data_IF_013427385395
#
_entry.id   IF_013427385395
#
_cell.length_a   1.000
_cell.length_b   1.000
_cell.length_c   1.000
_cell.angle_alpha   90.00
_cell.angle_beta   90.00
_cell.angle_gamma   90.00
#
_symmetry.space_group_name_H-M   'P 1'
#
loop_
_entity.id
_entity.type
_entity.pdbx_description
1 polymer ?
#
# COMPACT_ATOMS: atom_id res chain seq x y z
N UNK A 1 -6.42 1.99 -21.79
CA UNK A 1 -7.52 1.50 -21.23
C UNK A 1 -7.46 0.31 -19.99
N UNK A 2 -6.63 -0.77 -19.72
CA UNK A 2 -6.50 -0.66 -18.98
C UNK A 2 -5.88 -0.57 -17.31
N UNK A 3 -5.17 0.28 -17.27
CA UNK A 3 -4.65 1.16 -16.39
C UNK A 3 -6.19 1.89 -15.98
N UNK A 4 -6.61 2.22 -16.95
CA UNK A 4 -7.81 3.37 -16.63
C UNK A 4 -8.70 2.57 -15.77
N UNK A 5 -9.14 1.45 -16.55
CA UNK A 5 -10.05 0.84 -15.38
C UNK A 5 -10.16 0.38 -14.39
N UNK A 6 -8.37 0.19 -13.77
CA UNK A 6 -8.49 -0.13 -12.49
C UNK A 6 -8.25 0.87 -11.47
N UNK A 7 -7.97 2.44 -12.51
CA UNK A 7 -8.32 3.20 -11.53
C UNK A 7 -9.77 3.37 -11.41
N UNK A 8 -10.71 3.49 -12.41
CA UNK A 8 -11.95 3.79 -12.17
C UNK A 8 -12.17 2.55 -11.40
N UNK A 9 -11.93 1.58 -11.23
CA UNK A 9 -12.09 0.68 -9.99
C UNK A 9 -12.06 0.76 -8.39
N UNK A 10 -10.62 1.65 -8.52
CA UNK A 10 -9.61 1.73 -7.23
C UNK A 10 -10.69 2.76 -6.42
N UNK A 11 -11.16 3.98 -7.42
CA UNK A 11 -11.84 4.76 -6.90
C UNK A 11 -13.26 4.69 -6.15
N UNK A 12 -13.90 3.82 -7.26
CA UNK A 12 -15.18 3.06 -6.59
C UNK A 12 -15.41 2.23 -5.15
N UNK A 13 -13.83 1.85 -4.97
CA UNK A 13 -13.34 0.38 -4.01
C UNK A 13 -13.27 1.68 -2.93
N UNK A 14 -12.77 2.82 -3.45
CA UNK A 14 -12.47 3.95 -1.95
C UNK A 14 -13.72 4.49 -1.37
N UNK A 15 -14.91 4.42 -2.18
CA UNK A 15 -16.11 5.17 -1.80
C UNK A 15 -16.60 3.57 -0.90
N UNK A 16 -16.82 2.93 -1.02
CA UNK A 16 -17.00 1.95 0.17
C UNK A 16 -15.98 1.27 1.09
N UNK A 17 -14.68 1.66 1.08
CA UNK A 17 -13.88 1.53 2.44
C UNK A 17 -14.30 3.18 2.91
N UNK A 18 -14.69 3.94 2.58
CA UNK A 18 -15.64 5.30 3.30
C UNK A 18 -16.56 4.89 4.10
N UNK A 19 -17.52 4.23 3.02
CA UNK A 19 -18.41 3.75 3.71
C UNK A 19 -18.45 2.68 4.82
N UNK A 20 -17.68 1.94 4.87
CA UNK A 20 -16.55 1.01 5.80
C UNK A 20 -16.60 1.26 7.10
N UNK A 21 -16.46 2.80 7.42
CA UNK A 21 -15.20 3.51 8.22
C UNK A 21 -15.91 4.54 8.55
N UNK A 22 -17.50 4.52 8.20
CA UNK A 22 -18.41 5.94 8.56
C UNK A 22 -17.92 7.44 8.22
N UNK A 23 -17.06 7.46 7.02
CA UNK A 23 -16.55 8.37 6.12
C UNK A 23 -17.50 9.09 4.98
N UNK A 24 -18.02 10.22 5.08
CA UNK A 24 -18.31 10.92 4.13
C UNK A 24 -18.30 10.27 2.71
N UNK A 25 -19.27 9.74 2.28
CA UNK A 25 -18.76 9.42 0.45
C UNK A 25 -18.06 10.71 -0.04
N UNK A 26 -17.11 10.58 -0.91
CA UNK A 26 -16.00 11.63 -1.94
C UNK A 26 -15.22 11.92 -0.83
N UNK A 27 -15.07 11.95 0.31
CA UNK A 27 -13.90 12.51 1.15
C UNK A 27 -12.65 11.95 0.64
N UNK A 28 -12.55 11.00 0.16
CA UNK A 28 -10.94 10.81 -0.32
C UNK A 28 -10.35 11.24 -1.66
N UNK A 29 -11.55 11.60 -2.52
CA UNK A 29 -11.27 11.92 -3.97
C UNK A 29 -10.63 13.35 -4.15
N UNK A 30 -10.46 14.35 -2.88
CA UNK A 30 -9.51 15.29 -3.17
C UNK A 30 -8.21 15.07 -3.08
N UNK A 31 -7.77 13.72 -2.93
CA UNK A 31 -6.25 13.14 -2.64
C UNK A 31 -6.17 12.89 -4.25
N UNK A 32 -6.86 12.59 -5.40
CA UNK A 32 -7.14 11.67 -6.24
C UNK A 32 -7.37 12.39 -7.14
N UNK A 33 -8.13 13.51 -7.24
CA UNK A 33 -8.54 14.41 -8.23
C UNK A 33 -9.24 14.10 -9.11
N UNK A 34 -10.12 13.93 -8.86
CA UNK A 34 -11.08 13.35 -10.26
C UNK A 34 -11.52 14.26 -11.22
N UNK A 35 -11.89 15.42 -10.67
CA UNK A 35 -12.62 16.31 -11.57
C UNK A 35 -11.49 17.48 -12.35
N UNK A 36 -10.33 17.35 -11.96
CA UNK A 36 -9.09 18.56 -12.95
C UNK A 36 -9.15 17.31 -14.26
N UNK A 37 -9.47 16.47 -14.24
CA UNK A 37 -9.24 15.24 -15.92
C UNK A 37 -10.24 15.21 -16.49
N UNK A 38 -11.51 16.11 -16.00
CA UNK A 38 -12.49 16.16 -17.06
C UNK A 38 -13.13 17.57 -17.20
N UNK A 39 -11.95 18.91 -17.06
CA UNK A 39 -12.33 20.15 -17.55
C UNK A 39 -11.20 20.89 -17.78
N UNK A 40 -10.47 20.23 -18.46
CA UNK A 40 -9.04 20.82 -19.12
C UNK A 40 -9.41 21.27 -20.55
N UNK A 41 -10.69 21.72 -20.84
CA UNK A 41 -10.47 22.67 -21.95
C UNK A 41 -10.94 24.13 -21.97
N UNK A 42 -10.89 24.71 -20.80
CA UNK A 42 -11.05 25.88 -21.12
C UNK A 42 -9.90 26.59 -19.62
N UNK A 43 -8.69 27.40 -19.60
CA UNK A 43 -8.21 28.60 -19.21
C UNK A 43 -8.17 29.20 -17.34
N UNK A 44 -7.71 28.13 -17.01
CA UNK A 44 -7.12 28.74 -15.41
C UNK A 44 -5.63 28.33 -15.41
N UNK A 45 -4.68 29.03 -15.11
CA UNK A 45 -3.49 29.32 -14.43
C UNK A 45 -3.00 28.44 -13.30
N UNK A 46 -2.03 27.01 -13.73
CA UNK A 46 -1.77 25.85 -12.46
C UNK A 46 -2.42 26.34 -11.58
N UNK A 47 -3.29 24.80 -11.73
CA UNK A 47 -4.00 24.13 -9.89
C UNK A 47 -3.03 23.62 -9.48
N UNK A 48 -3.05 23.49 -8.34
CA UNK A 48 -2.07 22.50 -6.56
C UNK A 48 -2.35 21.19 -7.38
N UNK A 49 -1.93 20.62 -8.67
CA UNK A 49 -2.33 19.26 -9.01
C UNK A 49 -1.30 18.44 -8.55
N UNK A 50 -1.68 17.60 -7.54
CA UNK A 50 -0.44 16.61 -6.95
C UNK A 50 -1.14 15.32 -8.25
N UNK A 51 -0.77 14.83 -9.20
CA UNK A 51 -0.70 13.61 -9.83
C UNK A 51 -0.72 12.21 -9.03
N UNK A 52 -2.04 11.52 -9.23
CA UNK A 52 -1.80 10.10 -8.54
C UNK A 52 -0.57 9.16 -9.28
N UNK A 53 -0.01 9.26 -7.95
CA UNK A 53 1.20 7.67 -8.06
C UNK A 53 0.91 6.50 -8.48
N UNK A 54 -0.29 6.02 -8.91
CA UNK A 54 -0.71 5.08 -9.91
C UNK A 54 0.28 4.40 -10.28
N UNK A 55 0.64 3.03 -10.09
CA UNK A 55 1.71 1.86 -10.86
C UNK A 55 1.26 0.65 -10.89
N UNK A 56 0.91 0.15 -11.90
CA UNK A 56 1.06 -1.46 -12.51
C UNK A 56 2.38 -2.08 -12.78
N UNK A 57 2.64 -3.44 -12.11
CA UNK A 57 3.35 -4.26 -12.28
C UNK A 57 2.88 -5.45 -13.53
N UNK A 58 4.00 -6.09 -13.89
CA UNK A 58 3.80 -7.33 -14.21
C UNK A 58 4.80 -8.17 -13.86
N UNK A 59 4.28 -8.94 -13.18
CA UNK A 59 5.48 -9.87 -12.35
C UNK A 59 5.17 -11.42 -13.36
N UNK A 60 6.41 -11.55 -13.16
CA UNK A 60 6.84 -13.08 -13.66
C UNK A 60 7.48 -13.76 -12.92
N UNK A 61 7.55 -15.12 -12.32
CA UNK A 61 7.86 -16.12 -11.35
C UNK A 61 8.12 -17.53 -12.19
N UNK A 62 9.27 -17.64 -12.60
CA UNK A 62 9.36 -19.31 -13.15
C UNK A 62 9.35 -20.14 -12.01
N UNK A 63 8.75 -21.71 -12.83
CA UNK A 63 9.06 -22.47 -12.25
C UNK A 63 10.06 -22.99 -11.59
N UNK A 64 10.46 -23.61 -10.50
CA UNK A 64 11.32 -23.99 -10.09
C UNK A 64 11.57 -25.27 -10.29
N UNK A 65 12.55 -26.18 -10.36
CA UNK A 65 12.90 -27.69 -10.21
C UNK A 65 12.55 -27.94 -8.55
N UNK A 66 11.87 -28.96 -8.51
CA UNK A 66 12.33 -29.93 -6.93
C UNK A 66 13.33 -29.56 -6.14
N UNK A 67 13.47 -29.21 -5.27
CA UNK A 67 14.78 -29.01 -4.45
C UNK A 67 15.97 -27.76 -4.55
N UNK A 68 15.44 -26.83 -5.56
CA UNK A 68 16.28 -25.62 -5.69
C UNK A 68 15.12 -24.39 -4.83
N UNK A 69 16.20 -23.81 -4.32
CA UNK A 69 15.60 -22.38 -3.73
C UNK A 69 15.08 -21.44 -4.97
N UNK A 70 14.10 -20.75 -5.28
CA UNK A 70 13.39 -20.07 -5.84
C UNK A 70 13.33 -18.49 -5.77
N UNK A 71 13.29 -17.86 -6.85
CA UNK A 71 12.96 -16.62 -6.46
C UNK A 71 11.62 -15.94 -6.04
N UNK A 72 11.09 -15.49 -4.85
CA UNK A 72 10.48 -15.42 -4.25
C UNK A 72 10.47 -13.87 -4.26
N UNK A 73 9.27 -13.79 -3.30
CA UNK A 73 9.14 -12.08 -2.33
C UNK A 73 8.74 -12.42 -0.85
N UNK A 74 9.94 -11.87 0.15
CA UNK A 74 9.79 -11.94 0.93
C UNK A 74 8.43 -11.13 1.67
N UNK A 75 8.24 -11.85 3.01
CA UNK A 75 7.15 -11.05 4.00
C UNK A 75 7.47 -9.50 3.83
N UNK A 76 6.56 -8.84 3.71
CA UNK A 76 6.80 -7.05 3.37
C UNK A 76 5.11 -6.50 3.60
N UNK A 77 4.84 -5.41 3.54
CA UNK A 77 3.76 -4.27 3.53
C UNK A 77 4.10 -3.83 2.50
N UNK A 78 2.61 -3.75 1.58
CA UNK A 78 2.75 -2.79 0.12
C UNK A 78 2.91 -1.18 0.97
N UNK A 79 4.01 -0.59 0.56
CA UNK A 79 4.59 0.35 1.04
C UNK A 79 3.78 1.95 0.62
N UNK A 80 4.23 2.11 -0.56
CA UNK A 80 3.96 3.61 -1.36
C UNK A 80 1.98 3.27 -1.53
N UNK A 81 1.58 2.72 -1.16
CA UNK A 81 -0.14 1.98 -1.71
C UNK A 81 -1.25 2.98 -0.43
N UNK A 82 -2.43 3.26 -0.65
CA UNK A 82 -3.50 3.28 -0.47
C UNK A 82 -4.18 1.84 -0.55
N UNK A 83 -3.99 1.80 -1.65
CA UNK A 83 -4.59 0.19 -2.21
C UNK A 83 -3.90 -0.44 -3.03
N UNK A 84 -3.90 -1.78 -3.22
CA UNK A 84 -3.33 -2.53 -3.91
C UNK A 84 -4.40 -3.57 -4.37
N UNK A 85 -4.34 -3.82 -6.03
CA UNK A 85 -5.42 -4.73 -6.73
C UNK A 85 -5.18 -5.54 -7.19
N UNK A 86 -5.19 -6.80 -7.19
CA UNK A 86 -3.93 -7.60 -7.66
C UNK A 86 -4.98 -8.98 -8.14
N UNK A 87 -4.32 -9.28 -9.91
CA UNK A 87 -5.10 -9.79 -10.83
C UNK A 87 -3.77 -11.07 -10.16
N UNK A 88 -4.16 -12.57 -10.59
CA UNK A 88 -3.38 -13.60 -9.93
C UNK A 88 -3.74 -14.39 -11.24
N UNK A 89 -2.89 -14.46 -12.18
CA UNK A 89 -3.10 -14.94 -13.67
C UNK A 89 -3.25 -16.60 -13.56
N UNK A 90 -3.59 -17.39 -14.04
CA UNK A 90 -3.54 -18.95 -14.00
C UNK A 90 -4.28 -19.94 -12.24
N UNK A 91 -4.06 -20.64 -12.28
CA UNK A 91 -4.17 -21.50 -10.83
C UNK A 91 -3.19 -21.43 -9.76
N UNK A 92 -1.91 -20.86 -10.29
CA UNK A 92 -0.76 -21.08 -9.69
C UNK A 92 -0.82 -20.41 -7.98
N UNK A 93 -1.20 -21.39 -7.03
CA UNK A 93 -1.05 -21.19 -5.65
C UNK A 93 0.18 -20.30 -5.27
N UNK A 94 0.91 -19.29 -4.82
CA UNK A 94 1.78 -18.92 -4.66
C UNK A 94 2.06 -17.31 -3.18
N UNK A 95 0.75 -17.11 -3.35
CA UNK A 95 0.50 -15.94 -2.30
C UNK A 95 0.41 -16.26 -0.82
N UNK A 96 0.91 -15.96 -0.10
CA UNK A 96 0.33 -16.17 1.16
C UNK A 96 0.61 -14.47 2.40
N UNK A 97 -0.69 -14.66 2.69
CA UNK A 97 -0.96 -13.55 3.46
C UNK A 97 -0.64 -13.88 5.02
N UNK A 98 -0.32 -13.28 6.00
CA UNK A 98 -0.32 -13.63 7.53
C UNK A 98 -1.11 -12.92 8.22
N UNK A 99 -1.84 -13.56 9.13
CA UNK A 99 -3.29 -13.28 9.88
C UNK A 99 -2.44 -12.46 11.19
N UNK A 100 -3.86 -11.95 11.89
CA UNK A 100 -3.55 -11.43 13.82
C UNK A 100 -2.43 -12.45 14.37
N UNK A 101 -2.33 -13.61 14.53
CA UNK A 101 -2.18 -14.14 15.02
C UNK A 101 -0.73 -14.52 14.59
N UNK A 102 -0.18 -14.28 13.13
CA UNK A 102 1.22 -14.40 12.34
C UNK A 102 1.36 -15.92 11.87
N UNK A 103 0.69 -16.74 11.65
CA UNK A 103 -0.23 -17.68 11.49
C UNK A 103 -0.17 -16.86 9.35
N UNK A 104 0.74 -18.15 8.75
CA UNK A 104 0.31 -17.64 7.27
C UNK A 104 -1.07 -18.31 6.45
N UNK A 105 -1.92 -17.84 6.13
CA UNK A 105 -2.91 -18.09 4.91
C UNK A 105 -2.42 -18.24 3.84
N UNK A 106 -2.76 -19.14 2.65
CA UNK A 106 -2.71 -19.15 1.47
C UNK A 106 -3.66 -18.90 0.51
N UNK A 107 -3.48 -17.43 -0.39
CA UNK A 107 -4.05 -16.99 -1.27
C UNK A 107 -4.08 -17.71 -2.91
N UNK A 108 -5.49 -18.70 -2.67
CA UNK A 108 -5.59 -19.49 -3.98
C UNK A 108 -6.26 -18.27 -5.02
N UNK A 109 -5.42 -18.87 -6.26
CA UNK A 109 -6.34 -17.63 -7.44
C UNK A 109 -7.59 -18.26 -7.43
N UNK A 110 -8.78 -17.37 -7.50
CA UNK A 110 -10.43 -17.77 -7.79
C UNK A 110 -10.43 -17.04 -9.09
N UNK A 111 -10.93 -17.45 -10.19
CA UNK A 111 -11.32 -17.10 -11.52
C UNK A 111 -11.94 -15.74 -11.67
N UNK A 112 -12.08 -14.80 -12.35
CA UNK A 112 -12.89 -13.46 -12.34
C UNK A 112 -12.79 -12.82 -11.19
N UNK A 113 -12.03 -12.87 -10.21
CA UNK A 113 -11.62 -11.57 -8.97
C UNK A 113 -10.35 -11.11 -8.67
N UNK A 114 -10.07 -10.44 -8.41
CA UNK A 114 -9.02 -9.66 -7.34
C UNK A 114 -9.01 -9.88 -6.36
N UNK A 115 -7.42 -10.09 -5.69
CA UNK A 115 -7.06 -9.93 -4.48
C UNK A 115 -7.05 -8.44 -3.82
N UNK A 116 -7.77 -7.85 -3.12
CA UNK A 116 -7.42 -6.57 -2.49
C UNK A 116 -6.87 -6.12 -1.52
N UNK A 117 -5.95 -5.27 -1.17
CA UNK A 117 -5.01 -5.28 -0.04
C UNK A 117 -5.50 -3.60 0.30
N UNK A 118 -4.93 -3.58 1.60
CA UNK A 118 -4.71 -2.29 2.12
C UNK A 118 -2.88 -2.03 2.43
N UNK A 119 -2.92 -0.63 1.93
CA UNK A 119 -1.67 -0.15 1.90
C UNK A 119 -1.00 0.76 2.70
N UNK A 120 0.11 0.39 3.32
CA UNK A 120 0.68 1.04 4.85
C UNK A 120 0.50 2.23 4.98
N UNK A 121 0.08 3.38 3.96
CA UNK A 121 -0.25 4.58 4.32
C UNK A 121 -1.89 4.71 4.75
N UNK A 122 -2.38 3.70 4.50
CA UNK A 122 -3.75 3.95 5.40
C UNK A 122 -3.63 3.00 6.59
N UNK A 123 -2.83 2.09 6.74
CA UNK A 123 -2.67 1.90 8.20
C UNK A 123 -2.34 2.60 8.98
N UNK A 124 -1.01 3.52 8.57
CA UNK A 124 -0.83 4.90 9.10
C UNK A 124 -1.86 6.13 9.54
N UNK A 125 -2.31 6.47 8.58
CA UNK A 125 -3.57 7.53 8.72
C UNK A 125 -4.81 6.73 9.40
N UNK A 126 -5.46 5.68 9.74
CA UNK A 126 -5.87 5.19 10.46
C UNK A 126 -5.60 4.84 12.06
N UNK A 127 -4.08 4.82 12.59
CA UNK A 127 -3.76 4.80 14.04
C UNK A 127 -3.53 3.17 13.61
N UNK A 128 -3.69 2.15 12.73
CA UNK A 128 -3.58 0.81 13.14
C UNK A 128 -5.16 0.19 13.16
N UNK A 129 -5.88 1.03 12.94
CA UNK A 129 -7.27 0.61 12.91
C UNK A 129 -7.42 -0.27 11.77
N UNK A 130 -7.23 -0.27 10.86
CA UNK A 130 -7.17 -1.18 9.55
C UNK A 130 -5.14 -1.50 9.01
N UNK A 131 -5.47 -2.95 9.39
CA UNK A 131 -3.94 -3.05 9.12
C UNK A 131 -3.76 -3.89 7.44
N UNK A 132 -2.32 -3.17 7.37
CA UNK A 132 -1.76 -3.17 5.94
C UNK A 132 -1.29 -4.60 6.16
N UNK A 133 -1.90 -5.89 5.53
CA UNK A 133 -1.36 -7.29 5.82
C UNK A 133 -0.26 -7.40 4.98
N UNK A 134 0.55 -7.92 5.72
CA UNK A 134 2.00 -8.94 5.69
C UNK A 134 1.43 -9.82 4.44
N UNK A 135 2.57 -9.95 3.58
CA UNK A 135 2.29 -10.68 2.69
C UNK A 135 3.78 -11.43 2.05
N UNK A 136 3.99 -12.35 1.30
CA UNK A 136 5.15 -13.08 0.94
C UNK A 136 4.39 -13.66 -0.64
N UNK A 137 5.60 -13.96 -1.83
CA UNK A 137 5.12 -15.01 -2.51
C UNK A 137 6.33 -15.75 -2.79
N UNK A 138 5.78 -17.09 -2.59
CA UNK A 138 6.49 -18.62 -2.35
C UNK A 138 7.19 -18.76 -3.98
N UNK A 139 8.51 -19.08 -4.09
CA UNK A 139 8.68 -19.08 -5.58
C UNK A 139 8.00 -20.62 -6.02
N UNK A 140 7.23 -20.74 -7.37
CA UNK A 140 6.35 -21.34 -7.70
C UNK A 140 7.26 -22.84 -8.15
N UNK A 141 6.49 -24.20 -8.23
CA UNK A 141 7.55 -25.24 -7.78
C UNK A 141 6.80 -26.34 -9.02
N UNK A 142 5.66 -25.76 -9.61
CA UNK A 142 5.38 -26.89 -10.99
C UNK A 142 4.86 -25.57 -12.56
N UNK A 143 4.58 -24.73 -12.27
CA UNK A 143 4.39 -24.11 -13.44
C UNK A 143 4.37 -22.62 -13.38
N UNK A 144 4.86 -21.57 -14.40
CA UNK A 144 5.24 -20.58 -14.36
C UNK A 144 4.05 -19.24 -13.59
N UNK A 145 4.38 -19.14 -12.41
CA UNK A 145 3.36 -17.82 -12.07
C UNK A 145 2.98 -16.43 -12.44
N UNK A 146 2.73 -16.36 -13.19
CA UNK A 146 2.23 -14.32 -13.51
C UNK A 146 1.16 -13.63 -12.19
N UNK A 147 1.39 -12.63 -12.25
CA UNK A 147 0.58 -11.73 -11.63
C UNK A 147 0.60 -10.04 -11.95
N UNK A 148 -0.70 -9.80 -11.90
CA UNK A 148 -0.54 -7.93 -12.19
C UNK A 148 -0.92 -7.06 -10.99
N UNK A 149 -0.39 -7.23 -10.31
CA UNK A 149 -0.84 -6.18 -8.97
C UNK A 149 -1.09 -4.18 -9.58
N UNK A 150 -1.65 -3.88 -9.45
CA UNK A 150 -2.61 -2.36 -9.61
C UNK A 150 -1.77 -1.55 -8.07
N UNK A 151 -1.27 -0.49 -8.15
CA UNK A 151 -0.88 -0.29 -6.81
C UNK A 151 -1.51 1.25 -6.88
N UNK A 152 -2.74 1.47 -6.22
CA UNK A 152 -3.47 2.75 -5.99
C UNK A 152 -2.39 3.43 -4.96
N UNK A 153 -1.79 4.72 -5.43
CA UNK A 153 -0.71 5.38 -4.06
C UNK A 153 -1.56 6.91 -4.80
N UNK A 154 -1.20 7.36 -2.60
CA UNK A 154 -1.56 9.36 -2.81
C UNK A 154 -0.05 9.66 -3.34
N UNK A 155 -0.49 11.03 -3.56
CA UNK A 155 0.42 11.67 -4.29
C UNK A 155 1.50 11.83 -3.30
N UNK A 156 2.60 12.17 -3.58
CA UNK A 156 3.84 12.36 -2.96
C UNK A 156 3.72 13.56 -1.82
N UNK A 157 3.64 14.88 -2.30
CA UNK A 157 3.28 16.20 -1.64
C UNK A 157 2.27 16.05 -0.48
N UNK A 158 1.65 14.93 -0.82
CA UNK A 158 0.67 14.70 0.47
C UNK A 158 1.04 14.63 1.85
N UNK A 159 0.10 15.33 2.92
CA UNK A 159 0.59 14.89 3.95
C UNK A 159 0.17 13.91 4.88
N UNK A 160 0.29 12.72 5.48
CA UNK A 160 -0.23 11.81 6.03
C UNK A 160 -1.13 12.89 7.26
N UNK A 161 -0.62 13.57 7.68
CA UNK A 161 -1.60 14.22 9.12
C UNK A 161 -2.70 14.94 8.47
N UNK A 162 -2.63 15.23 7.08
CA UNK A 162 -3.70 16.01 6.13
C UNK A 162 -4.85 14.42 5.91
N UNK A 163 -4.06 13.29 5.37
CA UNK A 163 -4.99 11.69 5.53
C UNK A 163 -5.77 11.58 6.67
N UNK A 164 -4.94 11.71 8.12
CA UNK A 164 -5.64 11.65 8.74
C UNK A 164 -6.29 12.27 10.07
N UNK A 165 -6.52 13.70 9.49
CA UNK A 165 -7.14 14.88 9.62
C UNK A 165 -9.13 14.36 9.27
N UNK A 166 -9.17 13.52 8.13
CA UNK A 166 -10.26 13.28 7.30
C UNK A 166 -10.91 11.68 7.73
N UNK A 167 -9.72 10.84 8.44
CA UNK A 167 -10.45 9.81 9.34
C UNK A 167 -10.59 10.09 10.66
N UNK A 168 -12.25 9.35 10.73
CA UNK A 168 -12.81 9.84 12.60
C UNK A 168 -11.85 9.17 13.56
N UNK A 169 -12.49 10.04 14.91
CA UNK A 169 -11.58 9.25 16.10
C UNK A 169 -12.27 8.02 16.26
N UNK A 170 -13.30 8.01 15.77
CA UNK A 170 -13.94 6.54 16.01
C UNK A 170 -13.09 5.75 15.52
N UNK A 171 -12.94 5.77 14.49
CA UNK A 171 -12.11 4.84 13.56
C UNK A 171 -10.81 4.48 14.18
N UNK A 172 -10.18 6.06 14.03
CA UNK A 172 -8.46 5.99 14.78
C UNK A 172 -8.25 5.19 16.37
N UNK A 173 -9.45 5.49 17.21
CA UNK A 173 -9.02 4.80 18.44
C UNK A 173 -9.34 3.03 18.86
N UNK A 174 -10.34 2.70 17.25
CA UNK A 174 -10.29 1.52 17.05
C UNK A 174 -9.68 0.46 17.75
N UNK A 175 -8.11 0.74 17.53
CA UNK A 175 -6.84 -0.51 18.05
C UNK A 175 -6.43 -0.18 18.75
N UNK A 176 -6.76 1.11 19.16
CA UNK A 176 -6.47 1.34 21.17
C UNK A 176 -7.23 0.73 21.68
N UNK A 177 -8.64 0.25 21.64
CA UNK A 177 -9.51 0.17 22.82
C UNK A 177 -9.16 -1.44 22.10
N UNK A 178 -9.55 -2.42 20.98
CA UNK A 178 -8.69 -3.69 21.01
C UNK A 178 -7.65 -4.06 21.54
N UNK A 179 -6.54 -2.95 22.09
CA UNK A 179 -5.45 -3.68 22.61
C UNK A 179 -6.10 -3.71 24.41
N UNK A 180 -6.22 -2.50 24.44
CA UNK A 180 -7.07 -2.27 25.62
C UNK A 180 -7.26 -3.87 26.46
N UNK A 181 -8.14 -4.51 25.42
CA UNK A 181 -9.08 -5.33 25.56
C UNK A 181 -8.52 -6.86 25.45
N UNK A 182 -7.39 -6.67 24.92
CA UNK A 182 -6.24 -8.05 25.04
C UNK A 182 -6.30 -8.33 23.51
N UNK A 183 -7.00 -8.39 22.30
CA UNK A 183 -7.13 -8.70 21.62
C UNK A 183 -6.23 -8.96 20.36
N UNK A 184 -5.37 -8.26 21.02
CA UNK A 184 -3.84 -7.88 20.44
C UNK A 184 -2.71 -8.53 20.79
N UNK A 185 -2.07 -9.84 20.34
CA UNK A 185 -1.02 -10.27 20.68
C UNK A 185 0.77 -9.72 19.80
N UNK A 186 0.26 -9.47 18.72
CA UNK A 186 1.38 -8.61 18.23
C UNK A 186 1.30 -7.46 18.25
N UNK A 187 2.86 -6.19 19.10
CA UNK A 187 3.51 -5.18 19.09
C UNK A 187 4.26 -4.82 17.63
N UNK A 188 3.36 -4.98 16.54
CA UNK A 188 4.00 -4.24 15.34
C UNK A 188 3.92 -3.28 15.01
N UNK A 189 4.98 -2.28 15.82
CA UNK A 189 5.11 -0.92 16.09
C UNK A 189 4.62 -0.50 15.21
N UNK A 190 3.48 0.71 14.91
CA UNK A 190 2.90 1.32 14.28
C UNK A 190 3.55 3.21 14.43
N UNK A 191 4.23 2.83 15.47
CA UNK A 191 4.90 4.14 16.21
C UNK A 191 5.91 4.81 15.21
N UNK A 192 6.64 3.88 14.82
CA UNK A 192 7.84 4.53 13.29
C UNK A 192 7.14 5.40 12.32
N UNK A 193 6.13 5.62 12.39
CA UNK A 193 5.32 6.59 11.25
C UNK A 193 4.39 7.54 11.88
N UNK A 194 4.23 8.10 12.95
CA UNK A 194 3.51 9.29 13.52
C UNK A 194 4.43 10.40 13.70
N UNK A 195 5.93 9.83 13.66
CA UNK A 195 7.26 10.58 13.91
C UNK A 195 6.58 11.83 12.87
N UNK A 196 6.61 12.87 13.16
CA UNK A 196 6.06 14.51 12.32
C UNK A 196 7.05 14.89 12.05
N UNK A 197 8.50 14.72 11.97
CA UNK A 197 9.86 14.95 10.63
C UNK A 197 9.49 14.43 9.29
N UNK A 198 8.35 12.98 9.67
CA UNK A 198 8.03 12.18 8.30
C UNK A 198 7.26 12.66 7.85
N UNK A 199 6.35 13.45 7.96
CA UNK A 199 4.91 13.50 7.91
C UNK A 199 4.34 13.65 6.14
N UNK A 200 5.39 14.08 5.23
CA UNK A 200 5.11 13.77 4.09
C UNK A 200 5.30 12.47 3.39
N UNK A 201 4.48 12.36 2.72
CA UNK A 201 4.20 11.02 2.12
C UNK A 201 5.73 10.62 0.81
N UNK A 202 6.20 11.63 0.69
CA UNK A 202 7.36 11.61 -0.57
C UNK A 202 8.74 11.39 0.61
N UNK A 203 8.84 11.78 1.33
CA UNK A 203 9.86 11.75 2.47
C UNK A 203 9.75 10.69 2.97
N UNK A 204 8.71 10.15 3.66
CA UNK A 204 8.29 8.80 4.26
C UNK A 204 8.62 7.58 2.92
N UNK A 205 8.60 7.90 1.74
CA UNK A 205 8.87 6.82 0.52
C UNK A 205 10.58 6.81 0.36
N UNK A 206 10.86 8.10 -0.02
CA UNK A 206 12.37 8.29 -0.08
C UNK A 206 13.32 7.73 1.23
N UNK A 207 13.07 8.21 2.84
CA UNK A 207 13.28 7.68 3.64
C UNK A 207 13.64 5.87 4.05
N UNK A 208 12.56 5.68 3.42
CA UNK A 208 12.65 3.95 3.31
C UNK A 208 13.63 3.57 2.45
N UNK A 209 13.71 3.91 1.33
CA UNK A 209 14.06 3.18 0.08
C UNK A 209 15.88 3.71 0.71
N UNK A 210 16.38 4.70 1.42
CA UNK A 210 17.27 5.16 2.00
C UNK A 210 17.92 3.58 3.10
N UNK A 211 16.56 3.90 4.12
CA UNK A 211 16.68 2.72 5.11
C UNK A 211 17.15 1.42 5.10
N UNK A 212 16.26 0.90 3.61
CA UNK A 212 16.18 -0.51 3.06
C UNK A 212 17.03 -1.10 2.22
N UNK A 213 17.74 0.24 1.61
CA UNK A 213 18.95 -0.33 0.48
C UNK A 213 20.37 0.90 0.81
N UNK A 214 21.03 0.50 2.02
CA UNK A 214 22.02 1.15 2.67
C UNK A 214 23.29 1.57 1.58
N UNK A 215 23.88 0.23 0.94
CA UNK A 215 25.06 0.77 -0.14
C UNK A 215 24.42 1.61 -1.19
N UNK A 216 23.04 1.47 -1.82
CA UNK A 216 22.57 2.35 -2.67
C UNK A 216 22.59 3.87 -2.56
N UNK A 217 22.26 3.85 -0.71
CA UNK A 217 22.12 5.38 -0.25
C UNK A 217 23.39 5.94 0.00
N UNK A 218 24.16 4.96 0.32
CA UNK A 218 25.35 5.73 0.54
C UNK A 218 26.25 6.44 -0.61
N UNK A 219 26.36 5.27 -1.98
CA UNK A 219 26.49 5.66 -2.99
C UNK A 219 26.26 6.79 -3.67
N UNK A 220 24.91 7.00 -3.85
CA UNK A 220 24.35 8.32 -4.66
C UNK A 220 23.73 9.54 -4.01
N UNK A 221 23.44 9.13 -2.18
CA UNK A 221 23.33 10.46 -1.34
C UNK A 221 23.97 10.65 -0.06
N UNK A 222 25.25 9.97 0.04
CA UNK A 222 26.87 10.19 1.02
C UNK A 222 25.84 9.81 2.36
N UNK A 223 26.96 9.82 3.12
CA UNK A 223 26.79 9.55 4.20
C UNK A 223 26.27 9.90 5.34
N UNK A 224 26.28 11.64 4.85
CA UNK A 224 25.06 12.84 5.84
C UNK A 224 23.63 12.33 5.71
N UNK A 225 23.19 12.36 4.14
CA UNK A 225 21.70 11.96 4.04
C UNK A 225 21.23 10.78 4.39
N UNK A 226 22.37 9.64 4.35
CA UNK A 226 22.10 8.36 5.00
C UNK A 226 21.14 8.43 6.54
N UNK A 227 22.58 8.89 7.23
CA UNK A 227 22.66 9.54 8.83
C UNK A 227 21.15 10.13 8.95
N UNK A 228 20.77 11.49 8.66
CA UNK A 228 19.64 11.91 8.26
C UNK A 228 18.52 11.16 8.61
N UNK A 229 18.19 10.30 7.28
CA UNK A 229 17.16 9.84 7.55
C UNK A 229 17.41 8.25 8.03
N UNK A 230 18.21 8.00 8.72
CA UNK A 230 18.32 6.97 9.47
C UNK A 230 18.10 6.59 10.96
N UNK A 231 18.10 7.81 11.88
CA UNK A 231 18.24 8.62 13.05
C UNK A 231 16.53 8.08 13.38
#
# INVERSE_FOLDING_TARGET
MFLNAFAELSYRFVHLVEEAFDIPRGTFDSFFNKDAASTAADSTPESDFLPPQHRLRLNFYPAMPPGQEGQGVGPHKDMAGWLTFLHQVGSECALDVQDRDGSWISVDPIPNTLVVNLGYAFEAATEGAARATVHRVRAPSQKDRYSIPFFMALPLELKLSEVRSRIPESVRATRRKELENGEWTIDQKIETFLDPRWDNIGESVLRRFIRGYKETALKFYGQEVYQYYTQ
#
